data_IF_972127259771
#
_entry.id   IF_972127259771
#
_cell.length_a   1.000
_cell.length_b   1.000
_cell.length_c   1.000
_cell.angle_alpha   90.00
_cell.angle_beta   90.00
_cell.angle_gamma   90.00
#
_symmetry.space_group_name_H-M   'P 1'
#
loop_
_entity.id
_entity.type
_entity.pdbx_description
1 polymer ?
#
# COMPACT_ATOMS: atom_id res chain seq x y z
N UNK A 1 32.40 22.92 -16.03
CA UNK A 1 31.87 21.53 -16.26
C UNK A 1 31.57 21.08 -14.67
N UNK A 2 32.46 21.20 -13.64
CA UNK A 2 32.14 21.21 -12.45
C UNK A 2 30.47 21.01 -12.34
N UNK A 3 30.47 22.55 -12.13
CA UNK A 3 28.63 23.12 -11.45
C UNK A 3 27.68 21.95 -12.35
N UNK A 4 27.38 21.86 -13.88
CA UNK A 4 26.99 20.55 -14.37
C UNK A 4 26.64 19.59 -13.55
N UNK A 5 28.00 18.65 -13.35
CA UNK A 5 28.02 17.77 -12.68
C UNK A 5 27.71 17.58 -11.02
N UNK A 6 27.61 18.51 -10.06
CA UNK A 6 26.92 18.70 -8.93
C UNK A 6 25.19 18.84 -9.39
N UNK A 7 24.90 19.91 -10.12
CA UNK A 7 23.32 19.47 -10.35
C UNK A 7 22.73 18.37 -10.75
N UNK A 8 23.69 17.63 -11.87
CA UNK A 8 23.16 16.36 -12.10
C UNK A 8 22.58 15.37 -10.74
N UNK A 9 24.14 15.11 -9.71
CA UNK A 9 23.88 14.70 -8.74
C UNK A 9 23.02 14.75 -8.01
N UNK A 10 22.84 15.95 -7.67
CA UNK A 10 21.68 16.39 -6.49
C UNK A 10 19.86 16.24 -7.80
N UNK A 11 19.82 16.02 -8.34
CA UNK A 11 18.36 15.60 -9.25
C UNK A 11 18.52 13.93 -9.15
N UNK A 12 19.36 13.37 -9.01
CA UNK A 12 19.71 11.72 -9.04
C UNK A 12 19.45 11.50 -7.71
N UNK A 13 19.94 12.19 -6.65
CA UNK A 13 19.26 12.25 -4.59
C UNK A 13 18.18 12.41 -5.03
N UNK A 14 17.70 13.71 -5.41
CA UNK A 14 16.19 13.97 -5.22
C UNK A 14 15.26 12.71 -5.50
N UNK A 15 15.46 12.13 -6.79
CA UNK A 15 14.68 11.34 -7.66
C UNK A 15 14.67 10.11 -6.93
N UNK A 16 15.91 9.19 -6.38
CA UNK A 16 15.47 8.24 -5.49
C UNK A 16 15.69 8.13 -3.74
N UNK A 17 15.03 9.72 -3.09
CA UNK A 17 14.59 10.14 -1.85
C UNK A 17 12.95 9.64 -2.27
N UNK A 18 12.43 10.42 -3.49
CA UNK A 18 11.05 10.31 -3.53
C UNK A 18 10.56 8.95 -3.70
N UNK A 19 11.24 8.00 -4.91
CA UNK A 19 11.11 6.98 -5.00
C UNK A 19 10.98 5.45 -3.53
N UNK A 20 11.85 5.81 -2.81
CA UNK A 20 11.61 5.25 -1.52
C UNK A 20 11.33 5.76 -0.60
N UNK A 21 10.40 7.03 -0.87
CA UNK A 21 9.27 7.28 0.53
C UNK A 21 7.73 6.76 -0.67
N UNK A 22 7.92 6.82 -1.61
CA UNK A 22 6.53 5.82 -2.19
C UNK A 22 6.48 4.22 -2.09
N UNK A 23 7.36 3.63 -1.93
CA UNK A 23 8.03 1.92 -1.80
C UNK A 23 7.52 2.24 -0.21
N UNK A 24 7.86 2.87 0.45
CA UNK A 24 7.07 2.91 1.79
C UNK A 24 5.91 2.89 2.24
N UNK A 25 5.14 4.06 1.44
CA UNK A 25 3.85 4.07 1.67
C UNK A 25 3.26 3.18 0.83
N UNK A 26 3.63 2.68 -0.20
CA UNK A 26 2.74 1.42 -0.91
C UNK A 26 2.85 -0.08 0.01
N UNK A 27 4.00 0.01 0.92
CA UNK A 27 4.37 -0.93 1.93
C UNK A 27 3.45 -0.66 3.28
N UNK A 28 3.22 0.20 3.21
CA UNK A 28 2.53 1.09 4.81
C UNK A 28 0.72 0.71 4.22
N UNK A 29 0.44 1.21 3.16
CA UNK A 29 -0.83 1.14 2.80
C UNK A 29 -1.50 -0.98 2.22
N UNK A 30 -0.06 -1.51 2.22
CA UNK A 30 -0.56 -3.40 2.04
C UNK A 30 -0.61 -3.89 3.35
N UNK A 31 0.50 -3.60 4.40
CA UNK A 31 -0.07 -3.49 5.58
C UNK A 31 -1.21 -3.16 6.59
N UNK A 32 -1.63 -2.00 6.35
CA UNK A 32 -3.03 -1.27 6.99
C UNK A 32 -3.89 -2.39 6.45
N UNK A 33 -3.94 -2.24 4.96
CA UNK A 33 -4.75 -3.19 4.46
C UNK A 33 -5.28 -4.68 4.98
N UNK A 34 -3.74 -5.03 5.20
CA UNK A 34 -4.20 -6.50 5.53
C UNK A 34 -4.17 -6.55 7.26
N UNK A 35 -3.88 -5.56 7.96
CA UNK A 35 -4.75 -5.99 9.58
C UNK A 35 -6.14 -5.23 9.62
N UNK A 36 -6.58 -4.04 8.74
CA UNK A 36 -7.84 -3.65 8.47
C UNK A 36 -9.02 -5.06 8.19
N UNK A 37 -8.42 -5.66 7.18
CA UNK A 37 -9.15 -6.87 6.75
C UNK A 37 -9.09 -8.00 7.44
N UNK A 38 -8.32 -8.59 8.60
CA UNK A 38 -8.39 -9.23 9.08
C UNK A 38 -9.11 -9.40 10.70
N UNK A 39 -9.40 -7.58 11.05
CA UNK A 39 -10.21 -7.18 11.74
C UNK A 39 -11.44 -7.01 11.79
N UNK A 40 -11.83 -6.32 10.09
CA UNK A 40 -12.90 -6.21 9.78
C UNK A 40 -13.73 -7.73 9.28
N UNK A 41 -12.51 -8.91 8.98
CA UNK A 41 -12.89 -10.05 9.05
C UNK A 41 -13.84 -10.88 10.78
N UNK A 42 -12.97 -10.52 11.79
CA UNK A 42 -13.15 -10.95 12.83
C UNK A 42 -14.55 -10.78 13.61
N UNK A 43 -14.36 -8.86 13.49
CA UNK A 43 -15.49 -8.47 14.03
C UNK A 43 -17.06 -9.03 13.42
N UNK A 44 -16.91 -9.41 11.88
CA UNK A 44 -18.29 -9.48 11.35
C UNK A 44 -18.32 -10.97 11.56
N UNK A 45 -16.98 -12.20 11.93
CA UNK A 45 -17.45 -13.42 12.83
C UNK A 45 -18.46 -13.13 13.96
N UNK A 46 -17.80 -12.13 14.81
CA UNK A 46 -18.78 -11.78 16.22
C UNK A 46 -19.89 -11.42 16.29
N UNK A 47 -20.16 -10.55 15.25
CA UNK A 47 -21.61 -9.93 15.28
C UNK A 47 -22.30 -10.90 14.51
N UNK A 48 -21.55 -11.90 13.20
CA UNK A 48 -22.68 -12.89 12.75
C UNK A 48 -23.57 -12.31 11.98
N UNK A 49 -22.71 -11.04 10.93
CA UNK A 49 -23.80 -10.39 10.29
C UNK A 49 -23.85 -11.05 8.55
N UNK A 50 -22.56 -11.41 8.41
CA UNK A 50 -22.78 -12.16 7.03
C UNK A 50 -22.12 -13.57 7.04
N UNK A 51 -22.49 -14.65 5.55
CA UNK A 51 -22.36 -16.05 5.80
C UNK A 51 -20.39 -16.01 5.89
N UNK A 52 -19.96 -17.42 5.88
CA UNK A 52 -19.03 -17.59 5.83
C UNK A 52 -17.88 -17.48 4.34
N UNK A 53 -19.03 -17.91 3.15
CA UNK A 53 -18.31 -17.59 1.77
C UNK A 53 -18.20 -15.74 1.48
N UNK A 54 -19.49 -15.50 1.99
CA UNK A 54 -19.05 -13.38 1.42
C UNK A 54 -17.93 -12.92 2.15
N UNK A 55 -17.70 -13.14 3.54
CA UNK A 55 -16.58 -12.58 4.65
C UNK A 55 -14.91 -13.06 3.41
N UNK A 56 -15.14 -13.85 3.46
CA UNK A 56 -13.74 -14.89 2.55
C UNK A 56 -13.51 -14.02 0.83
N UNK A 57 -14.45 -13.53 0.23
CA UNK A 57 -14.56 -12.80 -0.56
C UNK A 57 -14.35 -11.65 -0.36
N UNK A 58 -15.33 -10.56 0.18
CA UNK A 58 -15.16 -9.34 1.04
C UNK A 58 -13.69 -9.10 1.29
N UNK A 59 -13.04 -10.04 2.20
CA UNK A 59 -11.49 -10.05 2.38
C UNK A 59 -10.45 -10.16 1.12
N UNK A 60 -10.72 -10.89 0.27
CA UNK A 60 -10.13 -11.06 -1.01
C UNK A 60 -10.54 -9.25 -1.27
N UNK A 61 -11.53 -9.00 -2.30
CA UNK A 61 -11.35 -8.02 -2.69
C UNK A 61 -10.87 -6.56 -2.04
N UNK A 62 -10.98 -6.42 -0.63
CA UNK A 62 -10.60 -5.25 0.34
C UNK A 62 -9.10 -5.45 0.03
N UNK A 63 -8.42 -6.74 0.03
CA UNK A 63 -7.06 -7.04 -0.21
C UNK A 63 -6.50 -6.64 -1.56
N UNK A 64 -7.35 -6.77 -2.41
CA UNK A 64 -6.92 -6.48 -4.18
C UNK A 64 -6.78 -4.95 -4.25
N UNK A 65 -8.17 -4.38 -3.60
CA UNK A 65 -8.12 -2.62 -3.63
C UNK A 65 -6.99 -2.01 -3.03
N UNK A 66 -6.47 -2.64 -1.99
CA UNK A 66 -5.12 -2.21 -1.19
C UNK A 66 -3.97 -2.27 -1.59
N UNK A 67 -3.99 -3.46 -2.52
CA UNK A 67 -3.25 -4.04 -3.23
C UNK A 67 -2.58 -2.92 -4.55
N UNK A 68 -4.08 -2.45 -5.40
CA UNK A 68 -4.14 -1.69 -6.25
C UNK A 68 -3.33 -0.13 -6.07
N UNK A 69 -4.19 0.19 -4.76
CA UNK A 69 -3.73 1.33 -4.11
C UNK A 69 -1.85 1.55 -3.75
N UNK A 70 -1.46 0.36 -3.67
CA UNK A 70 0.00 0.73 -3.21
C UNK A 70 0.53 0.15 -4.75
N UNK A 71 0.09 -0.02 -5.76
CA UNK A 71 0.70 0.28 -7.46
C UNK A 71 0.45 1.48 -7.72
N UNK A 72 -0.75 2.06 -7.34
CA UNK A 72 -0.85 3.53 -7.94
C UNK A 72 -0.22 4.61 -7.01
N UNK A 73 0.37 4.53 -5.84
CA UNK A 73 1.21 5.02 -4.63
C UNK A 73 2.76 5.08 -5.42
N UNK A 74 3.07 4.06 -6.27
CA UNK A 74 4.30 4.18 -6.76
C UNK A 74 4.75 4.52 -8.62
N UNK A 75 3.96 4.78 -8.51
CA UNK A 75 3.61 5.63 -10.20
C UNK A 75 2.99 6.61 -10.66
#
# INVERSE_FOLDING_TARGET
MVAAMLLATLSEASWATEQAQQRRAGRDVRQETRQGSRHTKQECRATNQQSNSQRRQDKRQTRQQGRQTARDIKY
#
